data_IF_462335040339
#
_entry.id   IF_462335040339
#
_cell.length_a   1.000
_cell.length_b   1.000
_cell.length_c   1.000
_cell.angle_alpha   90.00
_cell.angle_beta   90.00
_cell.angle_gamma   90.00
#
_symmetry.space_group_name_H-M   'P 1'
#
loop_
_entity.id
_entity.type
_entity.pdbx_description
1 polymer ?
#
# COMPACT_ATOMS: atom_id res chain seq x y z
N UNK A 1 -0.20 -11.56 -4.24
CA UNK A 1 -1.98 -11.73 -3.39
C UNK A 1 -2.75 -10.96 -3.24
N UNK A 2 -3.65 -10.42 -3.29
CA UNK A 2 -4.64 -9.58 -2.62
C UNK A 2 -5.80 -9.98 -1.29
N UNK A 3 -5.43 -9.41 -0.18
CA UNK A 3 -6.29 -10.17 0.65
C UNK A 3 -7.48 -8.53 0.79
N UNK A 4 -8.54 -9.32 0.68
CA UNK A 4 -9.28 -8.18 1.46
C UNK A 4 -10.27 -8.27 2.56
N UNK A 5 -10.45 -7.91 3.79
CA UNK A 5 -11.51 -8.12 4.53
C UNK A 5 -12.78 -7.42 4.44
N UNK A 6 -14.05 -8.73 4.38
CA UNK A 6 -15.02 -8.22 3.72
C UNK A 6 -15.99 -8.17 4.96
N UNK A 7 -15.96 -8.62 6.21
CA UNK A 7 -16.97 -8.47 7.37
C UNK A 7 -16.19 -9.11 8.56
N UNK A 8 -15.40 -8.68 9.74
CA UNK A 8 -14.50 -8.56 10.66
C UNK A 8 -15.45 -8.76 11.94
N UNK A 9 -15.96 -10.28 12.76
CA UNK A 9 -16.17 -10.03 13.84
C UNK A 9 -15.62 -8.85 14.92
N UNK A 10 -16.29 -8.75 15.53
CA UNK A 10 -16.05 -7.56 16.35
C UNK A 10 -15.13 -8.04 17.72
N UNK A 11 -14.95 -9.48 18.00
CA UNK A 11 -14.02 -9.77 18.91
C UNK A 11 -12.25 -9.83 18.07
N UNK A 12 -12.57 -10.04 16.43
CA UNK A 12 -11.37 -10.10 15.89
C UNK A 12 -10.42 -8.88 15.54
N UNK A 13 -12.05 -7.53 15.06
CA UNK A 13 -11.54 -6.22 15.47
C UNK A 13 -10.13 -5.63 17.05
N UNK A 14 -11.12 -6.46 18.42
CA UNK A 14 -10.75 -6.28 19.34
C UNK A 14 -9.97 -6.66 19.62
N UNK A 15 -9.26 -8.04 19.64
CA UNK A 15 -7.98 -8.56 19.53
C UNK A 15 -6.75 -8.65 18.59
N UNK A 16 -6.78 -7.66 17.49
CA UNK A 16 -5.30 -7.17 17.06
C UNK A 16 -5.30 -6.29 17.80
N UNK A 17 -3.48 -6.95 18.45
CA UNK A 17 -2.91 -6.05 19.37
C UNK A 17 -2.79 -4.10 18.73
N UNK A 18 -2.86 -3.89 19.29
CA UNK A 18 -2.66 -2.38 18.93
C UNK A 18 -1.11 -1.46 19.16
N UNK A 19 -0.10 -2.42 18.44
CA UNK A 19 1.19 -2.41 17.92
C UNK A 19 0.99 -1.93 16.36
N UNK A 20 -0.05 -1.90 15.98
CA UNK A 20 -0.58 -1.14 14.82
C UNK A 20 -1.35 0.44 14.53
N UNK A 21 -0.70 1.23 14.53
CA UNK A 21 -1.21 2.50 14.78
C UNK A 21 -2.69 2.75 13.66
N UNK A 22 -3.42 1.53 13.23
CA UNK A 22 -4.36 1.35 12.61
C UNK A 22 -5.18 0.66 12.82
N UNK A 23 -6.35 0.15 13.69
CA UNK A 23 -7.62 -0.64 13.40
C UNK A 23 -7.72 -1.35 12.26
N UNK A 24 -7.67 -2.66 11.76
CA UNK A 24 -8.02 -3.22 10.87
C UNK A 24 -9.61 -2.82 10.30
N UNK A 25 -9.39 -2.74 9.04
CA UNK A 25 -11.19 -2.00 8.60
C UNK A 25 -11.53 -3.48 7.96
N UNK A 26 -12.58 -3.51 6.84
CA UNK A 26 -13.67 -4.37 6.50
C UNK A 26 -14.44 -3.63 5.53
N UNK A 27 -15.25 -4.07 4.40
CA UNK A 27 -16.05 -3.66 3.21
C UNK A 27 -17.16 -2.87 3.87
N UNK A 28 -17.78 -4.33 4.81
CA UNK A 28 -19.01 -4.08 5.35
C UNK A 28 -19.79 -3.04 6.14
N UNK A 29 -18.19 -2.64 7.17
CA UNK A 29 -18.32 -1.79 7.87
C UNK A 29 -18.09 -0.56 7.44
N UNK A 30 -17.61 -0.25 6.69
CA UNK A 30 -17.20 1.11 5.25
C UNK A 30 -18.23 1.33 4.60
N UNK A 31 -19.06 0.70 4.29
CA UNK A 31 -20.20 0.27 3.28
C UNK A 31 -21.14 0.71 4.04
N UNK A 32 -21.72 0.26 4.80
CA UNK A 32 -22.78 0.23 6.35
C UNK A 32 -23.39 -0.72 5.51
N UNK A 33 -23.22 -1.76 4.89
CA UNK A 33 -23.74 -3.15 4.29
C UNK A 33 -23.25 -4.17 4.26
N UNK A 34 -23.67 -5.78 3.93
CA UNK A 34 -23.07 -6.73 3.49
C UNK A 34 -22.39 -6.98 1.93
N UNK A 35 -21.29 -7.50 1.90
CA UNK A 35 -20.48 -7.28 0.40
C UNK A 35 -20.47 -8.61 0.15
N UNK A 36 -20.72 -9.28 -1.70
CA UNK A 36 -20.89 -10.69 -1.30
C UNK A 36 -19.24 -10.88 -1.91
N UNK A 37 -18.71 -11.64 -1.79
CA UNK A 37 -17.77 -12.30 -2.04
C UNK A 37 -17.06 -12.64 -3.53
N UNK A 38 -18.60 -12.99 -4.02
CA UNK A 38 -18.45 -13.38 -5.83
C UNK A 38 -18.50 -12.56 -6.23
N UNK A 39 -19.31 -11.36 -6.21
CA UNK A 39 -19.15 -9.82 -6.65
C UNK A 39 -18.11 -9.34 -6.80
N UNK A 40 -17.42 -8.83 -5.80
CA UNK A 40 -16.07 -8.40 -5.38
C UNK A 40 -15.46 -8.99 -6.42
N UNK A 41 -14.80 -10.22 -5.87
CA UNK A 41 -13.91 -10.87 -6.33
C UNK A 41 -14.05 -11.26 -7.95
N UNK A 42 -15.35 -11.35 -9.02
CA UNK A 42 -15.52 -10.79 -10.25
C UNK A 42 -15.42 -9.63 -10.42
N UNK A 43 -15.61 -8.30 -10.28
CA UNK A 43 -15.02 -7.15 -10.54
C UNK A 43 -13.65 -6.99 -10.56
N UNK A 44 -13.41 -7.85 -9.68
CA UNK A 44 -11.55 -7.39 -9.19
C UNK A 44 -10.85 -8.44 -10.24
N UNK A 45 -11.10 -9.16 -10.86
CA UNK A 45 -10.59 -10.01 -11.65
C UNK A 45 -10.69 -8.96 -12.91
N UNK A 46 -11.67 -8.55 -13.55
CA UNK A 46 -11.98 -7.92 -14.70
C UNK A 46 -11.35 -6.91 -14.67
N UNK A 47 -10.94 -5.71 -13.28
CA UNK A 47 -9.84 -4.92 -13.10
C UNK A 47 -8.96 -5.28 -12.96
N UNK A 48 -8.04 -6.43 -12.68
CA UNK A 48 -6.86 -6.63 -13.04
C UNK A 48 -5.94 -6.93 -14.22
N UNK A 49 -7.52 -7.90 -14.86
CA UNK A 49 -7.24 -8.18 -16.71
C UNK A 49 -6.88 -7.21 -17.22
N UNK A 50 -7.55 -6.14 -17.15
CA UNK A 50 -7.79 -4.65 -17.89
C UNK A 50 -6.56 -3.82 -17.53
N UNK A 51 -5.85 -4.00 -16.34
CA UNK A 51 -4.89 -3.13 -15.95
C UNK A 51 -3.72 -3.98 -16.08
N UNK A 52 -3.23 -5.20 -16.49
CA UNK A 52 -2.41 -6.04 -17.13
C UNK A 52 -2.40 -5.74 -18.34
N UNK A 53 -3.43 -5.55 -19.26
CA UNK A 53 -3.34 -5.06 -20.55
C UNK A 53 -2.88 -3.87 -20.91
N UNK A 54 -3.67 -2.75 -20.15
CA UNK A 54 -3.06 -1.50 -19.81
C UNK A 54 -1.65 -1.36 -19.21
N UNK A 55 -0.79 -2.11 -18.62
CA UNK A 55 0.54 -1.91 -18.37
C UNK A 55 1.04 -2.35 -19.09
N UNK A 56 0.81 -3.80 -20.17
CA UNK A 56 1.29 -4.24 -20.72
C UNK A 56 1.91 -3.26 -22.53
N UNK A 57 0.71 -2.54 -22.42
CA UNK A 57 1.38 -1.35 -23.61
C UNK A 57 1.66 0.04 -23.12
N UNK A 58 1.87 0.32 -21.91
CA UNK A 58 2.13 1.82 -21.60
C UNK A 58 2.58 1.56 -20.04
N UNK A 59 3.02 0.77 -19.75
CA UNK A 59 3.57 0.09 -18.52
C UNK A 59 3.24 1.41 -17.25
N UNK A 60 4.44 1.20 -16.10
CA UNK A 60 3.72 1.98 -14.67
C UNK A 60 3.06 3.30 -14.87
N UNK A 61 3.58 4.25 -15.85
CA UNK A 61 3.01 5.29 -16.54
C UNK A 61 2.11 5.54 -16.43
N UNK A 62 0.81 4.95 -17.15
CA UNK A 62 -0.30 4.90 -17.09
C UNK A 62 -1.12 4.91 -15.65
N UNK A 63 -0.21 4.12 -14.65
CA UNK A 63 -1.71 4.34 -13.02
C UNK A 63 -0.49 5.76 -12.73
N UNK A 64 0.29 6.29 -12.68
CA UNK A 64 1.13 7.35 -12.04
C UNK A 64 0.25 7.98 -11.14
N UNK A 65 -0.55 8.77 -12.00
CA UNK A 65 -1.59 9.73 -11.45
C UNK A 65 -2.60 9.27 -10.13
N UNK A 66 -2.51 7.93 -10.67
CA UNK A 66 -3.78 7.18 -9.20
C UNK A 66 -2.86 6.76 -8.40
N UNK A 67 -1.93 6.29 -8.48
CA UNK A 67 -1.09 6.10 -7.77
C UNK A 67 -0.67 7.07 -6.38
N UNK A 68 -0.25 8.54 -7.12
CA UNK A 68 -0.49 9.39 -6.19
C UNK A 68 -0.99 9.74 -5.41
N UNK A 69 -2.46 9.80 -5.81
CA UNK A 69 -3.95 9.81 -5.20
C UNK A 69 -3.87 9.01 -3.87
N UNK A 70 -3.41 8.05 -3.74
CA UNK A 70 -3.77 7.01 -2.79
C UNK A 70 -1.93 7.08 -2.05
N UNK A 71 -1.10 7.29 -2.74
CA UNK A 71 0.34 7.59 -1.76
C UNK A 71 0.10 7.57 -0.29
N UNK A 72 -0.16 6.77 0.26
CA UNK A 72 -0.26 7.12 2.24
C UNK A 72 0.83 7.51 2.23
N UNK A 73 2.51 6.94 2.12
CA UNK A 73 3.26 7.51 2.50
C UNK A 73 4.01 8.40 2.24
N UNK A 74 3.45 9.26 1.39
CA UNK A 74 4.23 10.51 1.19
C UNK A 74 4.24 11.51 1.61
N UNK A 75 5.20 12.27 2.33
CA UNK A 75 5.17 12.97 3.24
C UNK A 75 5.91 12.76 4.82
N UNK A 76 5.66 11.43 4.90
CA UNK A 76 6.03 10.79 6.04
C UNK A 76 6.97 10.15 5.92
N UNK A 77 7.74 10.33 7.27
CA UNK A 77 9.07 9.50 7.65
C UNK A 77 9.20 7.84 7.15
N UNK A 78 10.36 7.75 7.17
CA UNK A 78 10.04 5.95 6.98
C UNK A 78 11.54 5.82 7.12
N UNK A 79 11.76 4.81 6.94
CA UNK A 79 12.95 3.32 7.89
C UNK A 79 13.00 2.48 6.38
N UNK A 80 13.76 2.10 6.06
CA UNK A 80 12.94 1.30 4.45
C UNK A 80 14.59 0.55 4.47
N UNK A 81 14.29 -0.89 5.06
CA UNK A 81 15.40 -2.01 5.13
C UNK A 81 15.43 -2.71 4.09
N UNK A 82 16.70 -3.01 3.40
CA UNK A 82 17.12 -3.79 2.17
C UNK A 82 18.53 -4.33 2.56
N UNK A 83 18.79 -5.17 1.47
CA UNK A 83 19.93 -5.85 1.47
C UNK A 83 21.40 -5.35 1.82
N UNK A 84 21.75 -4.06 1.13
CA UNK A 84 22.35 -3.10 1.08
C UNK A 84 22.66 -1.86 2.39
N UNK A 85 21.59 -2.39 3.62
CA UNK A 85 21.64 -1.45 4.54
C UNK A 85 20.11 -0.62 4.70
N UNK A 86 19.99 0.09 5.69
CA UNK A 86 18.56 0.85 5.87
C UNK A 86 18.65 2.50 5.91
N UNK A 87 17.65 2.77 4.73
CA UNK A 87 17.59 4.24 3.92
C UNK A 87 16.69 4.80 4.94
N UNK A 88 16.83 6.15 5.57
CA UNK A 88 15.53 6.47 6.15
C UNK A 88 15.83 8.17 6.14
N UNK A 89 14.63 7.94 5.99
CA UNK A 89 13.90 9.87 5.59
C UNK A 89 12.60 10.17 4.95
N UNK A 90 12.51 11.20 4.32
CA UNK A 90 11.25 11.21 3.95
C UNK A 90 10.77 10.88 2.79
N UNK A 91 9.53 10.14 2.61
CA UNK A 91 8.93 9.25 1.48
C UNK A 91 8.49 10.74 0.22
N UNK A 92 8.99 11.08 -0.86
CA UNK A 92 8.98 12.01 -1.86
C UNK A 92 7.82 11.79 -2.59
N UNK A 93 7.33 10.32 -2.86
CA UNK A 93 6.38 10.03 -3.80
C UNK A 93 7.58 8.39 -4.24
N UNK A 94 7.05 8.01 -5.99
CA UNK A 94 7.41 7.66 -6.68
C UNK A 94 8.35 7.78 -7.67
N UNK A 95 8.72 7.15 -8.59
CA UNK A 95 9.62 7.80 -9.94
C UNK A 95 8.30 7.06 -11.08
N UNK A 96 8.89 6.94 -12.49
CA UNK A 96 8.41 6.75 -13.21
C UNK A 96 8.27 5.48 -13.73
N UNK A 97 9.38 4.51 -13.18
CA UNK A 97 9.28 3.10 -12.77
C UNK A 97 8.57 2.53 -11.69
N UNK A 98 7.97 3.19 -10.99
CA UNK A 98 7.56 2.95 -9.72
C UNK A 98 8.27 3.16 -8.55
N UNK A 99 9.73 3.24 -8.39
CA UNK A 99 10.22 3.02 -7.02
C UNK A 99 10.30 3.72 -6.31
N UNK A 100 10.22 3.79 -4.68
CA UNK A 100 9.75 4.68 -4.21
C UNK A 100 11.23 5.44 -3.99
N UNK A 101 10.53 6.82 -3.98
CA UNK A 101 11.57 7.90 -3.53
C UNK A 101 11.54 8.66 -2.31
N UNK A 102 13.09 7.90 -1.67
CA UNK A 102 13.34 8.76 -0.24
C UNK A 102 14.42 9.83 -0.19
N UNK A 103 13.96 11.06 0.56
CA UNK A 103 14.51 12.21 0.92
C UNK A 103 15.49 12.00 1.84
N UNK A 104 16.73 11.95 1.78
CA UNK A 104 17.48 12.41 3.26
C UNK A 104 18.38 13.61 2.94
N UNK A 105 18.04 15.03 3.52
CA UNK A 105 18.58 16.03 3.38
C UNK A 105 18.86 16.33 2.14
N UNK A 106 19.98 16.26 1.41
CA UNK A 106 19.86 17.26 -0.03
C UNK A 106 20.17 16.23 -0.61
N UNK A 107 20.01 14.42 -0.22
CA UNK A 107 19.69 13.48 -1.64
C UNK A 107 18.77 12.36 -1.33
N UNK A 108 18.39 12.02 -2.35
CA UNK A 108 17.07 11.33 -3.07
C UNK A 108 17.44 10.04 -3.08
N UNK A 109 17.37 9.24 -2.50
CA UNK A 109 17.45 7.57 -2.49
C UNK A 109 16.71 6.91 -3.54
N UNK A 110 16.62 5.89 -4.35
CA UNK A 110 15.76 5.39 -5.23
C UNK A 110 15.79 4.08 -4.93
N UNK A 111 14.30 3.39 -3.75
CA UNK A 111 14.27 2.42 -3.01
C UNK A 111 13.50 1.49 -4.21
N UNK A 112 13.96 0.34 -4.71
CA UNK A 112 12.61 -0.60 -5.86
C UNK A 112 12.36 -1.85 -4.71
N UNK A 113 13.02 -2.40 -3.85
CA UNK A 113 12.73 -3.63 -2.43
C UNK A 113 13.12 -2.94 -1.00
N UNK A 114 12.42 -3.34 -0.11
CA UNK A 114 12.82 -3.45 1.20
C UNK A 114 11.37 -3.48 2.17
N UNK A 115 11.69 -3.65 3.19
CA UNK A 115 10.61 -3.25 4.17
C UNK A 115 10.65 -2.44 4.64
N UNK A 116 9.32 -1.48 4.74
CA UNK A 116 9.38 -0.35 4.97
C UNK A 116 8.46 -0.29 6.49
N UNK A 117 9.11 0.35 6.98
CA UNK A 117 8.85 1.20 8.86
C UNK A 117 8.33 2.62 8.72
N UNK A 118 7.51 2.93 9.08
CA UNK A 118 6.93 4.18 9.61
C UNK A 118 6.79 4.35 11.04
N UNK A 119 7.64 5.25 11.59
CA UNK A 119 7.79 5.42 12.99
C UNK A 119 6.87 5.72 13.92
N UNK A 120 6.39 5.23 14.98
CA UNK A 120 4.91 5.56 14.95
C UNK A 120 3.97 4.67 14.89
N UNK A 121 4.16 3.80 14.16
CA UNK A 121 3.26 2.82 13.28
C UNK A 121 4.12 1.22 12.66
N UNK A 122 3.67 -0.11 13.22
CA UNK A 122 3.88 -1.02 12.95
C UNK A 122 4.52 -1.28 11.69
N UNK A 123 5.61 -2.53 11.78
CA UNK A 123 6.13 -2.43 10.30
C UNK A 123 4.72 -2.82 9.60
N UNK A 124 5.35 -2.29 8.25
CA UNK A 124 4.57 -2.94 6.82
C UNK A 124 5.37 -3.82 6.24
N UNK A 125 5.50 -5.28 5.99
CA UNK A 125 6.27 -5.96 5.31
C UNK A 125 5.56 -6.35 3.90
N UNK A 126 6.33 -6.02 3.21
CA UNK A 126 5.94 -6.43 1.86
C UNK A 126 6.08 -8.08 1.33
#
# INVERSE_FOLDING_TARGET
GIGINLDLPPDILASVDSGWAQSPADLASILGSSVSAAALSAAMIDHIVHSLTTFEGQGFHAFAETWRRYDWLRGRTVSVRQPGGTVRGTASGIDSDGALLVQEAATTTRVISGSIEVPGMGSVRS
#
